data_IF_778995239718
#
_entry.id   IF_778995239718
#
_cell.length_a   1.000
_cell.length_b   1.000
_cell.length_c   1.000
_cell.angle_alpha   90.00
_cell.angle_beta   90.00
_cell.angle_gamma   90.00
#
_symmetry.space_group_name_H-M   'P 1'
#
loop_
_entity.id
_entity.type
_entity.pdbx_description
1 polymer ?
#
# COMPACT_ATOMS: atom_id res chain seq x y z
N UNK A 1 37.56 -1.96 -14.25
CA UNK A 1 36.68 -1.81 -12.45
C UNK A 1 34.97 -2.18 -13.50
N UNK A 2 34.68 -3.06 -12.66
CA UNK A 2 33.27 -3.74 -12.42
C UNK A 2 32.15 -3.49 -13.11
N UNK A 3 31.94 -4.33 -14.64
CA UNK A 3 30.48 -4.21 -14.53
C UNK A 3 29.50 -4.61 -13.66
N UNK A 4 29.75 -5.09 -12.23
CA UNK A 4 28.64 -5.40 -11.34
C UNK A 4 27.79 -4.20 -10.97
N UNK A 5 28.14 -3.09 -10.79
CA UNK A 5 27.20 -2.05 -10.38
C UNK A 5 26.05 -2.00 -11.33
N UNK A 6 25.97 -1.93 -12.26
CA UNK A 6 24.38 -2.07 -13.56
C UNK A 6 23.85 -3.36 -13.31
N UNK A 7 24.33 -4.69 -12.94
CA UNK A 7 23.54 -5.51 -12.70
C UNK A 7 23.27 -5.35 -11.63
N UNK A 8 23.44 -5.25 -10.71
CA UNK A 8 23.36 -4.81 -9.44
C UNK A 8 21.86 -3.81 -9.46
N UNK A 9 22.35 -2.57 -9.30
CA UNK A 9 21.25 -1.63 -9.51
C UNK A 9 19.91 -2.05 -10.28
N UNK A 10 19.98 -2.87 -11.58
CA UNK A 10 19.22 -3.40 -12.38
C UNK A 10 18.58 -4.71 -11.63
N UNK A 11 18.97 -5.52 -11.17
CA UNK A 11 18.27 -6.61 -9.87
C UNK A 11 17.73 -5.95 -8.70
N UNK A 12 18.27 -5.31 -7.81
CA UNK A 12 17.29 -4.10 -6.99
C UNK A 12 16.26 -3.51 -7.22
N UNK A 13 16.41 -2.68 -8.58
CA UNK A 13 15.49 -2.22 -9.22
C UNK A 13 14.11 -3.11 -9.58
N UNK A 14 14.29 -4.30 -10.11
CA UNK A 14 13.31 -5.28 -10.67
C UNK A 14 13.01 -6.15 -9.43
N UNK A 15 13.84 -6.18 -8.41
CA UNK A 15 13.18 -6.44 -6.90
C UNK A 15 11.79 -5.55 -6.83
N UNK A 16 12.53 -4.53 -6.37
CA UNK A 16 11.86 -3.31 -6.26
C UNK A 16 10.73 -2.95 -6.72
N UNK A 17 10.43 -3.00 -7.95
CA UNK A 17 9.44 -3.01 -9.03
C UNK A 17 8.36 -4.22 -8.64
N UNK A 18 8.88 -5.11 -8.63
CA UNK A 18 8.23 -6.60 -7.90
C UNK A 18 7.25 -6.17 -7.05
N UNK A 19 7.92 -5.99 -5.69
CA UNK A 19 7.59 -6.00 -4.41
C UNK A 19 6.57 -4.23 -4.32
N UNK A 20 6.81 -3.67 -5.26
CA UNK A 20 5.93 -2.30 -5.24
C UNK A 20 4.17 -2.74 -6.19
N UNK A 21 4.44 -3.51 -6.79
CA UNK A 21 3.11 -3.92 -8.06
C UNK A 21 2.63 -2.54 -8.39
N UNK A 22 3.47 -1.68 -9.40
CA UNK A 22 3.01 -0.62 -9.69
C UNK A 22 1.81 -0.89 -10.57
N UNK A 23 2.48 -2.14 -11.60
CA UNK A 23 1.09 -2.57 -12.73
C UNK A 23 -0.17 -2.82 -12.31
N UNK A 24 -0.15 -4.35 -11.60
CA UNK A 24 -1.07 -4.48 -10.52
C UNK A 24 -1.95 -3.29 -10.02
N UNK A 25 -1.32 -2.32 -9.42
CA UNK A 25 -2.16 -0.79 -8.83
C UNK A 25 -2.97 0.02 -10.19
N UNK A 26 -2.68 -0.33 -11.23
CA UNK A 26 -3.11 1.00 -12.45
C UNK A 26 -4.52 1.05 -12.38
N UNK A 27 -4.96 -0.68 -12.16
CA UNK A 27 -6.55 -0.16 -12.46
C UNK A 27 -7.24 0.40 -11.49
N UNK A 28 -6.37 -0.02 -9.76
CA UNK A 28 -6.84 0.97 -8.49
C UNK A 28 -7.32 1.99 -8.86
N UNK A 29 -5.87 2.82 -9.30
CA UNK A 29 -5.65 4.23 -9.47
C UNK A 29 -6.54 4.92 -10.27
N UNK A 30 -7.07 4.14 -11.75
CA UNK A 30 -7.81 4.72 -12.44
C UNK A 30 -9.30 4.47 -11.95
N UNK A 31 -9.35 3.84 -10.89
CA UNK A 31 -11.15 3.79 -10.90
C UNK A 31 -11.57 4.79 -9.59
N UNK A 32 -10.00 5.06 -8.81
CA UNK A 32 -10.26 5.87 -7.72
C UNK A 32 -10.45 7.12 -8.47
N UNK A 33 -9.57 7.67 -9.75
CA UNK A 33 -9.07 9.02 -10.31
C UNK A 33 -11.09 8.95 -11.16
N UNK A 34 -11.46 8.00 -11.95
CA UNK A 34 -12.70 8.18 -12.31
C UNK A 34 -14.15 8.25 -11.35
N UNK A 35 -13.92 8.14 -10.17
CA UNK A 35 -14.33 7.55 -9.20
C UNK A 35 -14.27 9.66 -8.37
N UNK A 36 -13.11 9.54 -7.74
CA UNK A 36 -13.46 10.81 -7.16
C UNK A 36 -12.77 12.02 -8.19
N UNK A 37 -12.67 12.23 -9.26
CA UNK A 37 -11.88 13.12 -10.00
C UNK A 37 -11.14 13.58 -9.79
N UNK A 38 -10.16 14.39 -9.07
CA UNK A 38 -8.95 14.83 -8.96
C UNK A 38 -8.35 14.04 -7.67
N UNK A 39 -7.60 12.81 -8.05
CA UNK A 39 -6.38 12.66 -6.89
C UNK A 39 -5.43 13.92 -6.43
N UNK A 40 -5.57 14.24 -5.36
CA UNK A 40 -4.29 14.82 -4.61
C UNK A 40 -3.20 14.10 -4.31
N UNK A 41 -2.85 13.17 -5.22
CA UNK A 41 -1.03 12.54 -5.15
C UNK A 41 -0.27 12.97 -3.91
N UNK A 42 0.02 14.16 -4.42
CA UNK A 42 1.09 15.17 -3.51
C UNK A 42 0.98 14.84 -1.95
N UNK A 43 -0.37 15.36 -1.80
CA UNK A 43 -0.69 15.94 -0.36
C UNK A 43 -1.05 14.24 0.32
N UNK A 44 -1.89 13.01 -0.24
CA UNK A 44 -1.89 12.21 -0.23
C UNK A 44 -0.90 10.92 0.16
N UNK A 45 0.54 11.73 -0.56
CA UNK A 45 1.79 10.69 -0.45
C UNK A 45 2.73 11.15 0.77
N UNK A 46 2.45 12.35 0.78
CA UNK A 46 3.40 13.19 2.25
C UNK A 46 2.10 12.69 3.26
N UNK A 47 1.01 12.61 3.23
CA UNK A 47 0.18 11.78 4.73
C UNK A 47 0.76 10.52 4.69
N UNK A 48 0.44 9.77 3.98
CA UNK A 48 1.52 8.03 4.16
C UNK A 48 2.64 7.90 4.17
N UNK A 49 3.54 9.08 3.57
CA UNK A 49 4.89 9.21 4.14
C UNK A 49 4.74 9.81 5.79
N UNK A 50 4.57 10.49 6.09
CA UNK A 50 4.35 10.70 7.64
C UNK A 50 3.81 9.74 8.81
N UNK A 51 2.82 9.45 8.18
CA UNK A 51 1.72 7.88 8.64
C UNK A 51 2.68 6.94 9.19
N UNK A 52 3.63 6.60 7.89
CA UNK A 52 4.71 5.39 7.61
C UNK A 52 6.02 5.67 8.26
N UNK A 53 6.60 7.05 8.85
CA UNK A 53 7.42 7.34 9.14
C UNK A 53 7.23 7.37 11.32
N UNK A 54 6.01 8.31 11.61
CA UNK A 54 5.69 7.71 12.64
C UNK A 54 5.14 6.39 12.87
N UNK A 55 4.48 5.42 12.13
CA UNK A 55 4.55 4.20 12.71
C UNK A 55 5.80 3.19 13.11
N UNK A 56 6.89 3.52 12.28
CA UNK A 56 8.42 3.39 12.31
C UNK A 56 8.63 3.20 13.76
N UNK A 57 8.40 4.32 14.48
CA UNK A 57 8.83 4.95 15.85
C UNK A 57 8.20 4.26 16.80
N UNK A 58 6.44 4.55 16.80
CA UNK A 58 5.99 4.12 18.03
C UNK A 58 5.18 3.02 17.83
N UNK A 59 5.23 2.03 16.37
CA UNK A 59 4.16 1.03 16.16
C UNK A 59 4.46 -0.32 16.84
N UNK A 60 5.54 0.01 17.45
CA UNK A 60 6.08 -1.71 18.34
C UNK A 60 4.54 -1.61 19.89
N UNK A 61 4.91 -0.32 20.29
CA UNK A 61 4.32 0.04 21.23
C UNK A 61 2.75 0.24 21.29
N UNK A 62 2.61 0.62 20.13
CA UNK A 62 1.18 1.35 19.63
C UNK A 62 0.46 -0.67 19.55
N UNK A 63 1.37 -1.36 19.26
CA UNK A 63 0.53 -2.76 19.16
C UNK A 63 0.39 -3.82 20.31
N UNK A 64 1.39 -3.26 21.35
CA UNK A 64 1.37 -4.06 22.29
C UNK A 64 0.69 -3.62 23.94
N UNK A 65 0.46 -2.21 23.32
CA UNK A 65 -0.94 -1.54 24.23
C UNK A 65 -2.66 -2.57 23.84
N UNK A 66 -2.42 -2.70 22.61
CA UNK A 66 -3.48 -3.79 22.32
C UNK A 66 -3.48 -5.07 22.62
N UNK A 67 -2.21 -5.62 23.06
CA UNK A 67 -2.16 -7.06 23.46
C UNK A 67 -1.89 -8.04 21.69
N UNK A 68 -1.15 -7.16 20.66
CA UNK A 68 -0.88 -7.30 19.48
C UNK A 68 0.66 -7.88 19.70
N UNK A 69 1.11 -8.25 18.79
CA UNK A 69 3.11 -8.65 18.22
C UNK A 69 2.68 -8.61 16.74
N UNK A 70 3.81 -7.93 16.58
CA UNK A 70 4.10 -7.70 14.65
C UNK A 70 4.04 -8.99 13.80
N UNK A 71 4.07 -10.03 14.24
CA UNK A 71 3.99 -11.64 13.71
C UNK A 71 2.19 -11.24 13.24
N UNK A 72 1.23 -11.40 14.21
CA UNK A 72 -0.09 -11.23 14.25
C UNK A 72 -0.54 -10.04 13.34
N UNK A 73 -0.13 -8.96 13.59
CA UNK A 73 -0.29 -7.76 12.77
C UNK A 73 0.26 -8.15 11.25
N UNK A 74 1.16 -8.35 11.13
CA UNK A 74 1.74 -8.92 9.65
C UNK A 74 1.09 -10.02 9.09
N UNK A 75 0.43 -11.03 9.77
CA UNK A 75 -0.35 -12.14 9.05
C UNK A 75 -1.80 -11.59 9.19
N UNK A 76 -2.52 -10.66 9.69
CA UNK A 76 -3.69 -10.17 9.73
C UNK A 76 -3.73 -9.12 8.27
N UNK A 77 -2.84 -8.54 8.10
CA UNK A 77 -2.26 -7.47 6.91
C UNK A 77 -2.40 -8.15 5.96
N UNK A 78 -1.22 -9.29 5.65
CA UNK A 78 -1.13 -9.97 4.37
C UNK A 78 -2.47 -10.29 4.20
N UNK A 79 -3.37 -10.95 5.06
CA UNK A 79 -4.76 -11.24 4.43
C UNK A 79 -5.66 -10.28 4.03
N UNK A 80 -5.43 -9.39 4.65
CA UNK A 80 -6.11 -7.72 3.82
C UNK A 80 -5.89 -7.76 2.50
N UNK A 81 -4.15 -7.83 2.35
CA UNK A 81 -3.65 -7.49 1.21
C UNK A 81 -3.97 -8.68 0.09
N UNK A 82 -4.07 -10.17 0.67
CA UNK A 82 -4.55 -11.21 -0.42
C UNK A 82 -6.21 -10.77 -1.04
N UNK A 83 -7.01 -10.18 -0.25
CA UNK A 83 -8.37 -10.28 -0.59
C UNK A 83 -8.07 -8.66 -1.27
N UNK A 84 -7.72 -7.90 -1.05
CA UNK A 84 -7.32 -6.91 -2.01
C UNK A 84 -6.76 -7.38 -4.00
N UNK A 85 -6.03 -7.98 -3.93
CA UNK A 85 -5.57 -8.80 -4.84
C UNK A 85 -6.19 -9.33 -5.31
N UNK A 86 -6.77 -10.48 -4.86
CA UNK A 86 -8.38 -10.94 -5.41
C UNK A 86 -9.59 -10.29 -5.93
N UNK A 87 -9.54 -9.39 -5.28
CA UNK A 87 -10.91 -7.79 -5.52
C UNK A 87 -10.33 -7.57 -7.05
N UNK A 88 -9.23 -7.54 -7.09
CA UNK A 88 -8.74 -6.62 -8.39
C UNK A 88 -8.01 -7.73 -9.42
N UNK A 89 -8.35 -8.85 -9.33
CA UNK A 89 -8.08 -9.73 -10.19
C UNK A 89 -9.52 -10.06 -10.99
N UNK A 90 -10.30 -10.78 -9.67
CA UNK A 90 -12.33 -10.99 -9.92
C UNK A 90 -12.29 -9.98 -10.46
N UNK A 91 -12.20 -8.97 -10.55
CA UNK A 91 -13.57 -7.72 -10.38
C UNK A 91 -14.85 -7.49 -9.85
N UNK A 92 -14.37 -8.24 -8.60
CA UNK A 92 -15.93 -8.46 -7.36
C UNK A 92 -15.36 -7.28 -6.01
N UNK A 93 -16.39 -6.95 -5.60
CA UNK A 93 -16.19 -5.95 -4.45
C UNK A 93 -16.83 -6.60 -3.30
N UNK A 94 -15.48 -6.93 -2.28
CA UNK A 94 -15.58 -7.82 -1.11
C UNK A 94 -15.85 -6.51 0.22
N UNK A 95 -15.22 -5.86 0.03
CA UNK A 95 -15.36 -4.69 0.09
C UNK A 95 -16.37 -2.93 0.53
N UNK A 96 -17.65 -3.09 0.96
CA UNK A 96 -18.23 -1.63 0.31
C UNK A 96 -17.51 -0.81 1.15
N UNK A 97 -17.10 0.01 -0.08
CA UNK A 97 -16.47 1.34 0.84
C UNK A 97 -17.45 2.60 1.30
N UNK A 98 -18.21 2.03 2.43
CA UNK A 98 -18.69 3.32 2.88
C UNK A 98 -18.28 4.95 2.99
N UNK A 99 -18.23 5.43 2.18
CA UNK A 99 -17.95 6.73 2.05
C UNK A 99 -18.15 7.47 2.86
N UNK A 100 -18.11 8.40 3.92
CA UNK A 100 -18.63 9.44 4.68
C UNK A 100 -18.95 10.48 3.74
N UNK A 101 -20.24 10.48 3.65
CA UNK A 101 -20.95 11.87 2.62
C UNK A 101 -20.12 12.98 3.81
N UNK A 102 -18.82 13.29 3.72
CA UNK A 102 -18.40 15.07 4.44
C UNK A 102 -18.63 16.04 3.31
N UNK A 103 -20.16 16.73 3.53
CA UNK A 103 -20.82 17.66 2.47
C UNK A 103 -19.95 18.75 2.19
N UNK A 104 -19.75 19.10 1.21
CA UNK A 104 -19.36 20.34 0.76
C UNK A 104 -18.09 21.24 1.19
#
# INVERSE_FOLDING_TARGET
MEPLIFKEILSVTMILFAIIDILGAIPVIIEMRQRAGHIQSEKASIAVLVLMIVFLFIGNELLDIIGLDIASFAIAGSIVIFIIAMEMILGIKFFNEEMPQTVS
#
